data_IF_825006102132
#
_entry.id   IF_825006102132
#
_cell.length_a   1.000
_cell.length_b   1.000
_cell.length_c   1.000
_cell.angle_alpha   90.00
_cell.angle_beta   90.00
_cell.angle_gamma   90.00
#
_symmetry.space_group_name_H-M   'P 1'
#
loop_
_entity.id
_entity.type
_entity.pdbx_description
1 polymer ?
#
# COMPACT_ATOMS: atom_id res chain seq x y z
N UNK A 1 3.97 -5.26 -9.33
CA UNK A 1 4.62 -4.33 -8.88
C UNK A 1 3.73 -4.11 -7.95
N UNK A 2 4.91 -4.37 -6.32
CA UNK A 2 3.93 -3.44 -5.15
C UNK A 2 3.46 -2.13 -5.12
N UNK A 3 2.59 -1.44 -4.75
CA UNK A 3 2.44 -0.27 -4.69
C UNK A 3 2.94 0.47 -3.76
N UNK A 4 3.59 -0.21 -2.43
CA UNK A 4 4.56 0.66 -1.76
C UNK A 4 6.25 0.68 -2.55
N UNK A 5 6.03 -0.10 -2.43
CA UNK A 5 7.96 -0.12 -3.75
C UNK A 5 7.95 0.20 -4.58
N UNK A 6 6.64 0.82 -5.43
CA UNK A 6 6.30 1.73 -6.81
C UNK A 6 6.36 3.29 -6.22
N UNK A 7 5.67 3.51 -4.87
CA UNK A 7 5.59 4.72 -4.45
C UNK A 7 7.06 5.25 -3.98
N UNK A 8 7.75 4.26 -3.33
CA UNK A 8 9.40 4.43 -3.05
C UNK A 8 10.27 4.41 -4.05
N UNK A 9 10.12 3.87 -5.57
CA UNK A 9 10.83 3.92 -6.34
C UNK A 9 12.12 2.73 -6.48
N UNK A 10 11.51 1.59 -5.30
CA UNK A 10 12.28 0.29 -4.68
C UNK A 10 11.80 -0.33 -5.88
N UNK A 11 12.90 -1.18 -5.74
CA UNK A 11 12.81 -2.67 -6.74
C UNK A 11 11.86 -3.89 -6.06
N UNK A 12 11.17 -3.96 -6.65
CA UNK A 12 10.45 -5.20 -5.53
C UNK A 12 10.66 -6.26 -5.56
N UNK A 13 11.75 -6.70 -7.45
CA UNK A 13 12.07 -8.08 -7.33
C UNK A 13 12.85 -8.25 -6.38
N UNK A 14 14.18 -7.65 -6.42
CA UNK A 14 15.41 -7.65 -5.58
C UNK A 14 14.90 -7.89 -3.85
N UNK A 15 14.06 -6.84 -3.41
CA UNK A 15 13.11 -6.49 -2.04
C UNK A 15 12.85 -7.67 -1.64
N UNK A 16 11.49 -8.45 -2.31
CA UNK A 16 10.88 -9.41 -2.09
C UNK A 16 11.65 -10.92 -2.49
N UNK A 17 12.79 -11.16 -3.56
CA UNK A 17 13.55 -12.09 -3.70
C UNK A 17 12.63 -12.92 -5.01
N UNK A 18 12.32 -13.99 -5.02
CA UNK A 18 12.02 -14.93 -5.96
C UNK A 18 10.39 -15.04 -5.59
N UNK A 19 10.23 -14.38 -4.66
CA UNK A 19 8.66 -14.42 -4.88
C UNK A 19 7.52 -13.38 -5.22
N UNK A 20 7.28 -13.63 -6.47
CA UNK A 20 6.28 -12.79 -7.36
C UNK A 20 5.19 -12.19 -6.96
N UNK A 21 4.14 -13.45 -5.86
CA UNK A 21 3.00 -13.28 -5.69
C UNK A 21 2.35 -11.61 -4.82
N UNK A 22 1.48 -10.94 -5.77
CA UNK A 22 1.13 -9.69 -5.15
C UNK A 22 -0.31 -9.90 -4.46
N UNK A 23 -0.48 -9.50 -3.04
CA UNK A 23 -1.68 -9.80 -2.54
C UNK A 23 -2.38 -8.28 -2.39
N UNK A 24 -3.67 -8.60 -2.69
CA UNK A 24 -4.51 -7.42 -2.47
C UNK A 24 -4.74 -6.94 -0.86
N UNK A 25 -4.41 -5.81 -0.50
CA UNK A 25 -4.61 -5.60 0.88
C UNK A 25 -6.13 -4.04 0.32
N UNK A 26 -6.92 -3.89 1.83
CA UNK A 26 -8.24 -3.39 1.57
C UNK A 26 -7.60 -2.70 2.86
N UNK A 27 -7.34 -1.42 2.72
CA UNK A 27 -7.59 0.00 3.80
C UNK A 27 -8.76 0.59 3.91
N UNK A 28 -9.52 0.32 5.05
CA UNK A 28 -10.82 1.06 5.33
C UNK A 28 -10.71 2.24 6.51
N UNK A 29 -9.64 2.52 7.40
CA UNK A 29 -9.45 3.66 7.52
C UNK A 29 -9.01 4.88 7.18
N UNK A 30 -8.73 4.94 5.81
CA UNK A 30 -7.87 5.90 5.27
C UNK A 30 -9.08 6.80 4.73
N UNK A 31 -10.51 6.32 4.51
CA UNK A 31 -11.64 7.36 3.94
C UNK A 31 -12.77 7.06 4.72
N UNK A 32 -13.43 7.98 5.02
CA UNK A 32 -14.75 7.80 5.72
C UNK A 32 -15.66 7.68 4.33
N UNK A 33 -16.49 5.82 4.69
CA UNK A 33 -17.09 5.57 3.68
C UNK A 33 -16.16 5.05 2.78
N UNK A 34 -14.84 4.72 2.36
CA UNK A 34 -14.79 4.35 1.34
C UNK A 34 -13.37 3.28 1.70
N UNK A 35 -13.19 2.42 0.69
CA UNK A 35 -12.26 1.08 1.28
C UNK A 35 -11.19 1.40 0.43
N UNK A 36 -9.86 1.79 -0.01
CA UNK A 36 -8.84 1.87 -0.79
C UNK A 36 -8.07 0.50 -0.72
N UNK A 37 -8.01 0.13 -2.18
CA UNK A 37 -7.28 -1.34 -2.73
C UNK A 37 -6.26 -0.93 -2.96
N UNK A 38 -5.33 -1.66 -2.35
CA UNK A 38 -3.70 -1.78 -2.56
C UNK A 38 -3.07 -3.17 -2.73
N UNK A 39 -2.28 -3.28 -3.97
CA UNK A 39 -1.44 -4.64 -4.15
C UNK A 39 -0.20 -4.38 -3.22
N UNK A 40 0.23 -5.57 -2.82
CA UNK A 40 1.24 -5.55 -1.72
C UNK A 40 2.43 -6.12 -1.91
N UNK A 41 3.69 -6.61 -2.09
CA UNK A 41 4.48 -7.95 -1.94
C UNK A 41 3.95 -8.07 -0.50
N UNK A 42 4.70 -10.23 -0.38
CA UNK A 42 4.60 -10.39 0.43
C UNK A 42 5.16 -9.86 1.66
N UNK A 43 6.09 -8.95 1.66
CA UNK A 43 7.16 -8.50 2.95
C UNK A 43 5.73 -6.67 3.56
N UNK A 44 5.30 -6.71 2.29
CA UNK A 44 4.51 -4.96 3.30
C UNK A 44 2.98 -5.60 3.65
N UNK A 45 3.01 -6.66 2.50
CA UNK A 45 1.18 -7.80 3.27
C UNK A 45 1.95 -7.76 4.88
N UNK A 46 2.56 -8.91 4.84
CA UNK A 46 2.99 -8.93 6.43
C UNK A 46 2.78 -7.78 7.22
N UNK A 47 3.81 -6.38 6.75
CA UNK A 47 3.74 -5.63 7.86
C UNK A 47 2.54 -4.64 7.56
N UNK A 48 1.75 -4.89 6.71
CA UNK A 48 0.50 -4.19 6.64
C UNK A 48 -0.53 -5.09 7.93
N UNK A 49 -0.39 -6.18 7.71
CA UNK A 49 -0.91 -7.32 9.20
C UNK A 49 -0.52 -6.57 10.34
N UNK A 50 1.07 -6.53 10.35
CA UNK A 50 1.44 -6.60 11.73
C UNK A 50 1.83 -5.15 12.59
N UNK A 51 1.18 -4.22 11.53
CA UNK A 51 1.64 -2.71 11.78
C UNK A 51 -0.18 -1.98 12.20
N UNK A 52 -1.28 -2.88 11.30
CA UNK A 52 -2.04 -2.42 11.06
C UNK A 52 -2.14 -1.55 10.01
N UNK A 53 -3.51 -0.75 9.88
CA UNK A 53 -3.36 0.41 8.92
C UNK A 53 -2.65 1.95 8.87
N UNK A 54 -3.20 2.04 9.84
CA UNK A 54 -2.63 3.51 10.57
C UNK A 54 -1.00 3.75 10.92
N UNK A 55 -0.31 2.68 11.38
CA UNK A 55 0.84 2.99 11.44
C UNK A 55 1.27 2.20 10.14
N UNK A 56 1.10 1.15 9.24
CA UNK A 56 1.51 1.10 8.13
C UNK A 56 1.82 2.30 6.96
N UNK A 57 0.72 3.14 7.07
CA UNK A 57 1.04 4.53 6.20
C UNK A 57 1.56 5.15 6.79
N UNK A 58 1.91 5.72 7.73
CA UNK A 58 2.50 6.53 8.42
C UNK A 58 4.07 5.86 8.28
N UNK A 59 4.89 4.86 8.31
CA UNK A 59 5.89 3.91 7.62
C UNK A 59 6.20 4.42 6.41
N UNK A 60 4.86 4.58 5.67
CA UNK A 60 5.02 4.48 3.84
C UNK A 60 4.56 5.55 3.41
N UNK A 61 4.77 6.75 3.83
CA UNK A 61 4.25 8.23 3.58
C UNK A 61 3.78 8.25 2.14
N UNK A 62 4.85 7.78 1.60
CA UNK A 62 4.87 8.10 -0.40
C UNK A 62 3.25 7.19 -0.73
N UNK A 63 3.44 5.72 -0.46
CA UNK A 63 1.70 5.23 -0.78
C UNK A 63 0.75 6.16 0.51
N UNK A 64 1.19 6.84 1.99
CA UNK A 64 -0.27 7.74 2.03
C UNK A 64 -0.55 8.89 1.14
N UNK A 65 0.70 9.24 0.48
CA UNK A 65 0.14 10.43 -0.43
C UNK A 65 -0.53 10.08 -1.56
N UNK A 66 0.10 8.79 -2.12
CA UNK A 66 -1.08 8.06 -3.33
C UNK A 66 -2.04 8.24 -3.43
N UNK A 67 -2.24 7.51 -2.29
CA UNK A 67 -3.93 7.08 -2.11
C UNK A 67 -4.63 8.79 -1.38
N UNK A 68 -4.31 8.87 -0.76
CA UNK A 68 -5.14 10.35 -0.35
C UNK A 68 -4.85 11.53 -1.40
N UNK A 69 -4.16 11.13 -3.15
CA UNK A 69 -4.15 11.71 -3.83
C UNK A 69 -5.68 11.56 -5.06
N UNK A 70 -5.71 9.82 -4.70
CA UNK A 70 -6.32 8.89 -5.80
C UNK A 70 -8.19 9.43 -5.17
N UNK A 71 -8.36 10.16 -3.72
CA UNK A 71 -9.77 10.55 -3.02
C UNK A 71 -9.45 11.17 -3.91
N UNK A 72 -9.17 12.55 -4.79
CA UNK A 72 -9.45 13.91 -5.52
C UNK A 72 -9.91 13.15 -6.73
N UNK A 73 -9.67 12.21 -7.64
CA UNK A 73 -9.85 12.07 -8.98
C UNK A 73 -11.48 11.11 -9.17
N UNK A 74 -12.10 10.53 -7.57
CA UNK A 74 -13.14 10.33 -7.70
C UNK A 74 -14.12 10.95 -7.12
N UNK A 75 -14.11 12.39 -6.67
CA UNK A 75 -14.77 13.65 -6.36
C UNK A 75 -15.40 14.27 -7.41
N UNK A 76 -14.55 14.26 -8.60
CA UNK A 76 -15.01 14.58 -10.03
C UNK A 76 -15.90 14.04 -11.03
#
# INVERSE_FOLDING_TARGET
MCDVCKAEGLDWHFHNGEKDTLHTGRLYRVYVGQVAKVRLCQIHAVQLFNLGEMRFLRENLALAREVSEKKSAFLE
#
